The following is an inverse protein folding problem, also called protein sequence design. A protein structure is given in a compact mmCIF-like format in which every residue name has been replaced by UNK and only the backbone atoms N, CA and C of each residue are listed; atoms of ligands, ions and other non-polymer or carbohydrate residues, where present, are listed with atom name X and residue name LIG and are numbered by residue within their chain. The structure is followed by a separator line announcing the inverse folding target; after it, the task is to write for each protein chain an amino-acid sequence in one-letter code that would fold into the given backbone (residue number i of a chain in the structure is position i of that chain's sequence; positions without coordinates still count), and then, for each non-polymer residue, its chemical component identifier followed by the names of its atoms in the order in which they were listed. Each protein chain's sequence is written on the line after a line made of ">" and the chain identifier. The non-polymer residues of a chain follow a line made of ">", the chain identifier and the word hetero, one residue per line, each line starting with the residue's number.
data_IF_756548511754
#
_entry.id   IF_756548511754
#
_cell.length_a   1.000
_cell.length_b   1.000
_cell.length_c   1.000
_cell.angle_alpha   90.00
_cell.angle_beta   90.00
_cell.angle_gamma   90.00
#
_symmetry.space_group_name_H-M   'P 1'
#
loop_
_entity.id
_entity.type
_entity.pdbx_description
1 polymer ?
#
# COMPACT_ATOMS: atom_id res chain seq x y z
N UNK A 1 1.91 -48.60 17.25
CA UNK A 1 2.48 -47.06 16.62
C UNK A 1 2.26 -46.23 17.97
N UNK A 2 0.64 -45.50 17.85
CA UNK A 2 0.17 -45.16 19.08
C UNK A 2 0.63 -45.10 20.50
N UNK A 3 0.37 -46.26 20.70
CA UNK A 3 0.39 -46.29 22.29
C UNK A 3 2.04 -46.30 22.35
N UNK A 4 3.27 -47.01 21.79
CA UNK A 4 4.43 -46.19 21.85
C UNK A 4 5.00 -44.85 22.04
N UNK A 5 4.09 -44.01 21.15
CA UNK A 5 4.48 -42.87 21.53
C UNK A 5 3.67 -42.03 23.01
N UNK A 6 2.50 -42.70 22.80
CA UNK A 6 1.95 -41.98 24.39
C UNK A 6 2.56 -42.66 25.75
N UNK A 7 3.33 -43.91 25.59
CA UNK A 7 3.92 -44.40 27.00
C UNK A 7 5.38 -43.48 26.60
N UNK A 8 6.32 -43.65 25.40
CA UNK A 8 6.78 -42.00 25.56
C UNK A 8 7.12 -41.08 25.97
N UNK A 9 5.68 -40.27 25.28
CA UNK A 9 5.25 -39.19 26.27
C UNK A 9 5.12 -39.64 27.48
N UNK A 10 4.74 -40.15 28.12
CA UNK A 10 4.43 -40.01 29.91
C UNK A 10 5.87 -40.66 30.48
N UNK A 11 6.45 -41.08 30.21
CA UNK A 11 7.14 -41.36 30.90
C UNK A 11 9.11 -40.54 30.34
N UNK A 12 8.97 -39.66 29.46
CA UNK A 12 9.56 -38.41 29.23
C UNK A 12 9.06 -37.28 29.56
N UNK A 13 8.31 -37.07 30.68
CA UNK A 13 7.77 -35.32 30.45
C UNK A 13 9.07 -34.51 30.12
N UNK A 14 9.45 -34.46 30.67
CA UNK A 14 11.09 -33.06 30.64
C UNK A 14 11.30 -33.06 29.30
N UNK A 15 11.22 -34.06 28.60
CA UNK A 15 11.29 -33.70 26.71
C UNK A 15 10.20 -33.07 25.95
N UNK A 16 8.81 -33.24 26.58
CA UNK A 16 7.70 -33.16 25.84
C UNK A 16 7.30 -31.65 26.63
N UNK A 17 7.76 -31.07 27.80
CA UNK A 17 7.60 -29.80 28.13
C UNK A 17 8.45 -28.94 27.58
N UNK A 18 10.22 -29.28 27.34
CA UNK A 18 10.81 -28.85 26.93
C UNK A 18 10.33 -28.53 25.17
N UNK A 19 10.16 -29.46 24.62
CA UNK A 19 9.95 -29.30 23.07
C UNK A 19 8.35 -28.50 23.01
N UNK A 20 7.40 -28.26 24.37
CA UNK A 20 6.73 -27.49 24.37
C UNK A 20 6.88 -25.98 24.11
N UNK A 21 7.81 -25.84 25.12
CA UNK A 21 8.38 -24.29 25.34
C UNK A 21 9.35 -23.60 24.14
N UNK A 22 9.76 -24.88 23.27
CA UNK A 22 10.54 -24.64 22.22
C UNK A 22 9.61 -24.04 20.89
N UNK A 23 8.33 -24.81 20.75
CA UNK A 23 7.08 -24.54 19.81
C UNK A 23 6.20 -23.31 20.19
N UNK A 24 6.04 -23.02 21.52
CA UNK A 24 5.44 -21.98 21.65
C UNK A 24 6.72 -20.67 21.80
N UNK A 25 8.05 -20.94 21.85
CA UNK A 25 9.03 -19.76 21.77
C UNK A 25 9.26 -19.60 20.44
N UNK A 26 8.60 -20.68 19.56
CA UNK A 26 9.06 -20.20 17.75
C UNK A 26 7.94 -19.34 17.21
N UNK A 27 6.71 -19.98 17.69
CA UNK A 27 5.58 -19.49 17.72
C UNK A 27 5.22 -17.50 18.16
N UNK A 28 5.85 -17.75 18.78
CA UNK A 28 5.63 -15.93 19.61
C UNK A 28 6.81 -15.33 18.66
N UNK A 29 8.00 -15.94 18.45
CA UNK A 29 8.92 -15.32 17.47
C UNK A 29 8.20 -14.85 16.26
N UNK A 30 7.83 -16.20 15.37
CA UNK A 30 7.44 -15.22 14.38
C UNK A 30 5.76 -14.81 14.06
N UNK A 31 5.38 -15.02 14.96
CA UNK A 31 3.81 -13.59 15.18
C UNK A 31 4.35 -12.56 15.15
N UNK A 32 5.63 -11.85 15.83
CA UNK A 32 6.32 -10.70 15.79
C UNK A 32 7.17 -10.52 14.34
N UNK A 33 7.13 -11.34 13.18
CA UNK A 33 7.76 -10.98 12.03
C UNK A 33 6.18 -10.98 11.21
N UNK A 34 5.27 -11.41 11.28
CA UNK A 34 4.04 -11.36 10.64
C UNK A 34 4.09 -9.85 10.57
N UNK A 35 4.18 -9.63 9.26
CA UNK A 35 3.48 -7.90 8.62
C UNK A 35 2.19 -8.43 9.16
N UNK A 36 1.53 -6.85 10.19
CA UNK A 36 0.20 -7.38 10.53
C UNK A 36 -0.68 -6.43 9.40
N UNK A 37 -0.13 -6.26 8.07
CA UNK A 37 -0.61 -5.17 7.10
C UNK A 37 -1.45 -6.73 6.70
N UNK A 38 -2.72 -6.87 7.10
CA UNK A 38 -3.87 -8.35 6.52
C UNK A 38 -4.42 -8.03 5.71
N UNK A 39 -4.27 -6.76 4.83
CA UNK A 39 -4.46 -6.90 2.94
C UNK A 39 -3.07 -6.06 2.94
N UNK A 40 -2.52 -6.94 1.47
CA UNK A 40 -1.56 -6.36 0.61
C UNK A 40 -1.70 -4.97 0.47
N UNK A 41 -1.06 -3.94 0.48
CA UNK A 41 -1.20 -2.55 0.04
C UNK A 41 -1.14 -2.71 -1.56
N UNK A 42 -2.53 -2.76 -2.26
CA UNK A 42 -2.82 -2.23 -3.39
C UNK A 42 -2.70 -1.01 -4.06
N UNK A 43 -2.60 -0.37 -2.72
CA UNK A 43 -2.44 1.47 -3.40
C UNK A 43 -1.20 1.93 -4.26
N UNK A 44 -1.44 1.95 -5.59
CA UNK A 44 -0.35 2.46 -6.35
C UNK A 44 -0.39 3.43 -6.14
N UNK A 45 1.04 3.68 -5.52
CA UNK A 45 1.62 5.20 -5.45
C UNK A 45 1.35 6.26 -6.66
N UNK A 46 0.32 6.97 -5.91
CA UNK A 46 -0.43 8.23 -6.27
C UNK A 46 -0.40 9.76 -6.28
N UNK A 47 -0.37 10.89 -6.96
CA UNK A 47 -0.01 11.79 -6.30
C UNK A 47 -1.67 12.64 -6.73
N UNK A 48 -2.61 13.14 -5.96
CA UNK A 48 -4.21 13.49 -6.43
C UNK A 48 -4.06 15.11 -6.15
N UNK A 49 -4.39 15.68 -7.19
CA UNK A 49 -4.26 17.11 -7.23
C UNK A 49 -5.65 18.18 -7.47
N UNK A 50 -5.97 18.68 -6.36
CA UNK A 50 -7.15 19.34 -6.46
C UNK A 50 -7.31 20.66 -6.46
N UNK A 51 -8.11 21.19 -7.71
CA UNK A 51 -8.38 22.78 -7.46
C UNK A 51 -9.40 22.96 -7.54
N UNK A 52 -9.93 23.73 -6.83
CA UNK A 52 -11.13 24.71 -6.39
C UNK A 52 -11.25 25.97 -7.85
N UNK A 53 -11.80 26.12 -8.56
CA UNK A 53 -11.75 27.20 -9.08
C UNK A 53 -13.98 27.54 -9.31
N UNK A 54 -14.88 28.01 -8.31
CA UNK A 54 -15.86 28.28 -8.47
C UNK A 54 -16.49 28.66 -9.73
N UNK A 55 -15.68 30.52 -9.83
CA UNK A 55 -15.99 30.66 -10.86
C UNK A 55 -16.33 30.32 -12.35
N UNK A 56 -15.91 29.30 -12.89
CA UNK A 56 -15.58 28.40 -14.06
C UNK A 56 -16.38 27.61 -14.23
N UNK A 57 -16.94 27.48 -15.42
CA UNK A 57 -17.38 25.86 -15.74
C UNK A 57 -16.24 25.10 -16.26
N UNK A 58 -17.28 24.09 -16.09
CA UNK A 58 -16.52 22.66 -16.54
C UNK A 58 -15.80 22.64 -17.70
N UNK A 59 -16.14 23.55 -19.15
CA UNK A 59 -15.48 23.48 -20.22
C UNK A 59 -13.67 24.29 -20.17
N UNK A 60 -14.61 25.16 -19.19
CA UNK A 60 -13.21 26.34 -18.64
C UNK A 60 -12.04 25.88 -18.00
N UNK A 61 -12.30 25.19 -16.69
CA UNK A 61 -11.65 24.36 -15.75
C UNK A 61 -10.78 23.56 -16.74
N UNK A 62 -11.41 22.58 -17.50
CA UNK A 62 -10.47 21.73 -18.67
C UNK A 62 -9.66 22.39 -19.35
N UNK A 63 -9.75 23.33 -19.89
CA UNK A 63 -8.96 23.83 -20.97
C UNK A 63 -7.95 25.06 -20.34
N UNK A 64 -8.13 25.76 -18.69
CA UNK A 64 -7.47 26.66 -18.35
C UNK A 64 -6.43 26.23 -17.12
N UNK A 65 -7.18 25.11 -16.81
CA UNK A 65 -6.26 24.43 -15.14
C UNK A 65 -6.19 22.58 -15.93
N UNK A 66 -6.65 22.03 -16.08
CA UNK A 66 -6.30 20.38 -15.93
C UNK A 66 -6.07 20.66 -17.43
N UNK A 67 -5.89 20.97 -18.39
CA UNK A 67 -5.14 20.56 -18.99
C UNK A 67 -3.62 21.42 -19.19
N UNK A 68 -3.65 22.11 -18.62
CA UNK A 68 -1.54 22.75 -18.14
C UNK A 68 -1.34 22.31 -17.19
N UNK A 69 -1.98 21.27 -16.73
CA UNK A 69 -1.48 20.68 -15.19
C UNK A 69 -1.26 19.09 -15.91
N UNK A 70 -1.80 18.64 -16.99
CA UNK A 70 -1.57 17.64 -17.30
C UNK A 70 -0.07 17.76 -18.39
N UNK A 71 -0.43 18.86 -19.33
CA UNK A 71 1.20 18.72 -20.12
C UNK A 71 2.51 19.22 -19.05
N UNK A 72 2.10 20.05 -18.01
CA UNK A 72 3.78 20.11 -17.13
C UNK A 72 4.15 18.65 -16.20
N UNK A 73 3.22 17.68 -16.18
CA UNK A 73 3.06 16.66 -15.20
C UNK A 73 3.18 15.63 -16.40
N UNK A 74 3.38 15.62 -17.80
CA UNK A 74 3.32 14.56 -18.81
C UNK A 74 5.22 13.71 -19.16
N UNK A 75 5.97 15.12 -18.38
CA UNK A 75 6.83 14.49 -18.81
C UNK A 75 8.27 14.11 -17.53
N UNK A 76 7.06 13.36 -16.33
CA UNK A 76 7.86 13.63 -14.68
C UNK A 76 8.18 11.87 -15.16
N UNK A 77 9.54 12.11 -15.03
CA UNK A 77 10.05 10.39 -15.40
C UNK A 77 9.35 9.08 -14.12
N UNK A 78 8.73 8.27 -14.62
CA UNK A 78 8.36 7.27 -13.54
C UNK A 78 6.62 7.18 -13.39
N UNK A 79 6.20 8.23 -14.03
CA UNK A 79 4.49 8.45 -14.65
C UNK A 79 4.25 7.43 -15.33
N UNK A 80 3.01 6.19 -14.48
CA UNK A 80 2.45 5.40 -15.21
C UNK A 80 1.47 5.94 -15.70
N UNK A 81 0.02 6.76 -15.26
CA UNK A 81 -0.60 7.06 -16.21
C UNK A 81 -1.33 8.41 -15.61
N UNK A 82 -2.10 9.28 -16.06
CA UNK A 82 -2.68 10.27 -15.97
C UNK A 82 -4.25 10.37 -15.78
N UNK A 83 -4.98 10.37 -14.84
CA UNK A 83 -6.23 10.41 -15.19
C UNK A 83 -6.58 11.58 -14.73
N UNK A 84 -7.61 12.68 -15.25
CA UNK A 84 -8.27 13.64 -15.05
C UNK A 84 -9.40 13.70 -14.85
N UNK A 85 -10.29 14.21 -13.93
CA UNK A 85 -11.51 14.60 -13.89
C UNK A 85 -12.06 15.70 -13.90
N UNK A 86 -12.97 16.59 -14.90
CA UNK A 86 -12.70 18.29 -14.66
C UNK A 86 -14.93 18.34 -14.32
N UNK A 87 -15.49 19.11 -13.76
CA UNK A 87 -16.32 19.85 -13.40
C UNK A 87 -16.59 21.27 -13.23
N UNK A 88 -17.53 21.51 -13.29
CA UNK A 88 -17.68 23.07 -12.38
C UNK A 88 -17.39 23.55 -11.60
N UNK A 89 -16.61 24.14 -11.16
CA UNK A 89 -16.12 24.41 -9.83
C UNK A 89 -14.72 23.59 -9.36
N UNK A 90 -14.42 22.95 -9.92
CA UNK A 90 -13.44 21.63 -9.39
C UNK A 90 -12.47 20.86 -10.51
N UNK A 91 -11.13 20.74 -10.31
CA UNK A 91 -10.78 19.71 -11.21
C UNK A 91 -9.87 19.08 -10.47
N UNK A 92 -9.64 17.78 -10.74
CA UNK A 92 -9.28 16.50 -10.03
C UNK A 92 -8.18 15.96 -10.78
N UNK A 93 -6.97 16.07 -10.98
CA UNK A 93 -6.00 15.38 -11.59
C UNK A 93 -5.41 14.08 -10.84
N UNK A 94 -5.27 13.09 -11.13
CA UNK A 94 -4.69 11.72 -10.19
C UNK A 94 -3.50 11.52 -11.48
N UNK A 95 -2.44 11.44 -10.77
CA UNK A 95 -0.76 11.06 -11.37
C UNK A 95 -0.79 10.09 -10.17
N UNK A 96 -0.17 8.60 -11.22
CA UNK A 96 -0.12 7.26 -10.72
C UNK A 96 1.25 7.29 -11.43
N UNK A 97 2.03 6.98 -10.13
CA UNK A 97 3.59 6.35 -10.61
C UNK A 97 3.80 5.20 -10.02
N UNK A 98 4.76 4.52 -10.83
CA UNK A 98 5.66 3.04 -10.16
C UNK A 98 5.80 2.79 -9.63
N UNK A 99 5.61 1.88 -8.46
CA UNK A 99 5.67 1.14 -7.37
C UNK A 99 7.16 1.37 -6.98
N UNK A 100 7.99 1.76 -7.87
CA UNK A 100 9.71 1.96 -7.72
C UNK A 100 10.18 3.69 -6.98
N UNK A 101 9.00 3.95 -7.58
CA UNK A 101 9.05 5.62 -7.08
C UNK A 101 8.84 5.78 -5.60
N UNK A 102 9.36 6.65 -4.79
CA UNK A 102 8.96 7.45 -3.41
C UNK A 102 7.75 8.55 -3.77
N UNK A 103 6.63 8.03 -2.69
CA UNK A 103 5.11 9.24 -2.86
C UNK A 103 6.04 11.04 -2.63
N UNK A 104 6.67 10.61 -1.42
CA UNK A 104 7.38 12.08 -1.22
C UNK A 104 8.26 13.37 -2.48
N UNK A 105 9.02 12.10 -2.81
CA UNK A 105 9.65 12.32 -3.72
C UNK A 105 8.53 13.11 -5.36
N UNK A 106 7.92 11.89 -6.10
CA UNK A 106 7.04 12.55 -6.97
C UNK A 106 5.77 13.77 -6.64
N UNK A 107 5.46 14.21 -5.60
CA UNK A 107 4.85 15.12 -4.49
C UNK A 107 5.79 16.13 -4.88
N UNK A 108 7.21 15.95 -5.05
CA UNK A 108 8.06 17.19 -4.92
C UNK A 108 8.07 17.89 -6.58
N UNK A 109 7.84 17.30 -7.60
CA UNK A 109 7.65 17.20 -9.36
C UNK A 109 6.48 18.28 -9.56
#
# INVERSE_FOLDING_TARGET
>A
MLNAIIKFSIHNKLIVGLFMVALVATGIYQAGKLPIDAVPDITNNQVLVITSAPAYGAVDIERLITFPIEQANNNINGLSEIRSFSRSGLSLVTMVFNDDIDVYWARQQ
#
